data_IF_453800005109
#
_entry.id   IF_453800005109
#
_cell.length_a   1.000
_cell.length_b   1.000
_cell.length_c   1.000
_cell.angle_alpha   90.00
_cell.angle_beta   90.00
_cell.angle_gamma   90.00
#
_symmetry.space_group_name_H-M   'P 1'
#
loop_
_entity.id
_entity.type
_entity.pdbx_description
1 polymer ?
#
# COMPACT_ATOMS: atom_id res chain seq x y z
N UNK A 1 -3.99 0.51 -12.48
CA UNK A 1 -2.65 1.62 -12.72
C UNK A 1 -3.07 2.97 -11.93
N UNK A 2 -4.27 4.08 -12.89
CA UNK A 2 -4.87 4.52 -12.94
C UNK A 2 -5.39 5.09 -10.67
N UNK A 3 -5.64 4.18 -10.05
CA UNK A 3 -6.16 4.20 -8.86
C UNK A 3 -4.87 4.07 -7.89
N UNK A 4 -4.12 3.48 -8.50
CA UNK A 4 -2.88 3.64 -7.22
C UNK A 4 -1.79 4.67 -7.47
N UNK A 5 -1.55 5.46 -8.56
CA UNK A 5 -1.37 6.72 -8.53
C UNK A 5 -1.82 7.99 -7.65
N UNK A 6 -3.15 7.85 -7.91
CA UNK A 6 -4.05 8.28 -7.56
C UNK A 6 -3.94 8.11 -6.01
N UNK A 7 -3.85 6.96 -5.34
CA UNK A 7 -3.86 7.04 -3.88
C UNK A 7 -2.76 7.24 -3.36
N UNK A 8 -1.34 7.47 -3.82
CA UNK A 8 0.07 7.45 -3.75
C UNK A 8 0.08 9.04 -3.88
N UNK A 9 -0.74 9.98 -4.62
CA UNK A 9 -0.77 11.53 -4.68
C UNK A 9 -1.40 12.01 -3.88
N UNK A 10 -2.54 11.35 -3.15
CA UNK A 10 -3.21 11.75 -2.25
C UNK A 10 -2.36 11.69 -1.05
N UNK A 11 -2.10 10.51 -0.61
CA UNK A 11 -0.79 10.90 0.49
C UNK A 11 0.12 11.58 0.62
N UNK A 12 1.08 12.10 -0.58
CA UNK A 12 2.05 12.13 -1.03
C UNK A 12 1.70 14.11 -0.50
N UNK A 13 0.43 14.63 -0.90
CA UNK A 13 -0.46 15.81 -0.58
C UNK A 13 -0.56 15.69 -0.02
N UNK A 14 -0.89 14.98 1.16
CA UNK A 14 -1.38 14.94 3.07
C UNK A 14 -2.87 14.95 2.73
N UNK A 15 -3.38 14.85 1.39
CA UNK A 15 -5.15 14.85 1.41
C UNK A 15 -5.37 13.11 2.21
N UNK A 16 -4.89 12.56 2.03
CA UNK A 16 -5.16 10.89 2.89
C UNK A 16 -4.34 10.63 4.30
N UNK A 17 -5.06 10.13 5.25
CA UNK A 17 -3.95 9.11 6.21
C UNK A 17 -3.12 8.81 5.30
N UNK A 18 -1.63 8.18 5.99
CA UNK A 18 -0.72 7.82 5.66
C UNK A 18 -0.95 6.00 5.62
N UNK A 19 -1.31 5.66 4.60
CA UNK A 19 -2.35 4.05 4.51
C UNK A 19 -1.37 3.07 3.92
N UNK A 20 -1.50 2.14 4.12
CA UNK A 20 -0.57 1.03 3.70
C UNK A 20 -1.26 0.73 2.09
N UNK A 21 -0.46 0.62 1.27
CA UNK A 21 -1.02 -0.30 -0.24
C UNK A 21 -0.83 -0.98 -0.83
N UNK A 22 -1.51 -2.05 -0.40
CA UNK A 22 -0.95 -3.35 -0.56
C UNK A 22 -1.52 -3.69 -2.28
N UNK A 23 -0.45 -4.06 -2.41
CA UNK A 23 -0.51 -4.64 -3.72
C UNK A 23 -0.49 -6.70 -3.76
N UNK A 24 -1.12 -7.03 -5.01
CA UNK A 24 -1.56 -8.54 -4.86
C UNK A 24 -0.81 -8.74 -6.08
N UNK A 25 0.21 -10.29 -5.71
CA UNK A 25 1.17 -10.63 -6.67
C UNK A 25 2.32 -10.29 -7.16
N UNK A 26 3.31 -10.32 -5.90
CA UNK A 26 4.50 -9.53 -5.87
C UNK A 26 5.31 -9.67 -7.10
N UNK A 27 5.22 -10.93 -7.75
CA UNK A 27 6.08 -11.32 -8.90
C UNK A 27 5.21 -10.51 -10.02
N UNK A 28 4.27 -10.11 -10.33
CA UNK A 28 3.80 -9.79 -11.40
C UNK A 28 3.91 -8.13 -11.39
N UNK A 29 3.81 -7.28 -9.96
CA UNK A 29 4.36 -6.21 -9.53
C UNK A 29 5.70 -6.03 -9.77
N UNK A 30 6.93 -6.53 -9.36
CA UNK A 30 8.32 -6.47 -9.47
C UNK A 30 8.60 -6.57 -11.51
N UNK A 31 7.49 -7.32 -11.96
CA UNK A 31 7.96 -7.06 -13.00
C UNK A 31 6.91 -5.77 -14.23
N UNK A 32 6.57 -5.62 -13.48
CA UNK A 32 5.03 -4.19 -13.87
C UNK A 32 6.59 -2.89 -13.43
N UNK A 33 6.79 -2.80 -13.01
CA UNK A 33 6.99 -1.68 -12.31
C UNK A 33 8.46 -1.98 -11.55
N UNK A 34 9.34 -0.65 -11.71
CA UNK A 34 10.79 -0.24 -11.18
C UNK A 34 10.92 0.48 -10.55
N UNK A 35 10.27 0.48 -9.14
CA UNK A 35 9.79 1.72 -8.08
C UNK A 35 11.51 2.49 -7.91
N UNK A 36 12.36 2.10 -7.53
CA UNK A 36 13.33 2.97 -7.80
C UNK A 36 13.40 3.67 -8.95
N UNK A 37 13.49 3.37 -10.09
CA UNK A 37 13.32 4.03 -11.42
C UNK A 37 12.40 5.36 -11.45
N UNK A 38 11.08 5.28 -10.53
CA UNK A 38 9.56 6.11 -10.48
C UNK A 38 10.29 7.11 -9.25
N UNK A 39 11.41 6.61 -8.31
CA UNK A 39 11.66 7.22 -7.05
C UNK A 39 12.78 8.20 -8.08
N UNK A 40 13.89 7.53 -8.93
CA UNK A 40 14.99 8.43 -9.88
C UNK A 40 14.44 9.67 -10.37
N UNK A 41 13.20 9.53 -10.95
CA UNK A 41 12.39 10.41 -11.80
C UNK A 41 11.49 11.05 -11.09
N UNK A 42 11.42 11.46 -10.10
CA UNK A 42 10.63 11.96 -9.11
C UNK A 42 8.81 12.02 -8.85
N UNK A 43 8.69 10.96 -9.55
CA UNK A 43 6.97 10.44 -9.99
C UNK A 43 6.40 10.07 -8.14
N UNK A 44 7.75 9.55 -7.13
CA UNK A 44 7.03 9.44 -6.46
C UNK A 44 8.00 9.28 -5.24
N UNK A 45 7.50 9.85 -4.15
CA UNK A 45 8.70 10.16 -3.02
C UNK A 45 9.58 8.92 -2.06
N UNK A 46 11.16 8.82 -1.80
CA UNK A 46 11.18 7.61 -1.51
C UNK A 46 10.88 6.98 -0.38
N UNK A 47 10.20 7.97 0.45
CA UNK A 47 9.16 7.81 1.97
C UNK A 47 8.09 7.04 1.82
N UNK A 48 7.44 7.01 0.04
CA UNK A 48 6.39 6.19 -0.53
C UNK A 48 6.26 4.75 -0.26
N UNK A 49 7.94 4.64 -0.57
CA UNK A 49 8.00 3.32 -0.69
C UNK A 49 7.98 2.19 0.42
N UNK A 50 8.04 3.00 1.75
CA UNK A 50 7.49 2.43 2.85
C UNK A 50 5.79 2.40 2.89
N UNK A 51 4.91 2.66 1.84
CA UNK A 51 3.58 2.28 2.56
C UNK A 51 3.40 1.38 1.25
N UNK A 52 3.96 0.83 0.36
CA UNK A 52 4.43 -0.26 -0.39
C UNK A 52 3.74 -1.76 0.20
N UNK A 53 3.22 -2.37 -0.05
CA UNK A 53 3.18 -3.70 0.43
C UNK A 53 2.98 -4.86 -0.27
N UNK A 54 3.19 -6.16 -0.21
CA UNK A 54 2.45 -7.46 -1.01
C UNK A 54 1.95 -8.21 -0.19
N UNK A 55 0.84 -8.83 -0.89
CA UNK A 55 0.22 -9.83 -0.45
C UNK A 55 -0.11 -10.80 -1.45
N UNK A 56 0.21 -12.12 -1.32
CA UNK A 56 -0.56 -13.31 -1.94
C UNK A 56 -1.57 -13.65 -1.65
N UNK A 57 -2.39 -13.24 -0.25
CA UNK A 57 -3.72 -13.91 0.12
C UNK A 57 -4.39 -13.19 0.23
N UNK A 58 -5.73 -12.91 0.49
CA UNK A 58 -6.53 -11.89 1.63
C UNK A 58 -6.19 -11.83 2.85
N UNK A 59 -5.72 -13.46 3.88
CA UNK A 59 -5.41 -13.25 5.25
C UNK A 59 -4.02 -12.20 5.56
N UNK A 60 -3.17 -12.41 4.58
CA UNK A 60 -1.68 -11.90 4.58
C UNK A 60 -2.24 -9.91 4.27
N UNK A 61 -2.89 -9.77 3.21
CA UNK A 61 -3.23 -8.32 3.52
C UNK A 61 -4.46 -8.32 4.62
N UNK A 62 -5.06 -8.32 5.18
CA UNK A 62 -5.58 -8.04 6.38
C UNK A 62 -4.64 -8.19 7.16
N UNK A 63 -3.80 -8.90 8.00
CA UNK A 63 -2.80 -8.83 8.68
C UNK A 63 -1.66 -7.57 8.25
N UNK A 64 -1.76 -7.05 7.10
CA UNK A 64 -1.06 -5.52 6.82
C UNK A 64 -2.13 -4.89 7.63
N UNK A 65 -3.19 -4.47 7.04
CA UNK A 65 -4.45 -3.51 7.65
C UNK A 65 -4.25 -3.65 9.07
N UNK A 66 -4.50 -4.77 9.25
CA UNK A 66 -4.27 -5.19 11.22
C UNK A 66 -3.49 -4.59 11.82
N UNK A 67 -2.10 -4.83 11.47
CA UNK A 67 -0.87 -3.99 12.43
C UNK A 67 -0.66 -2.28 11.98
N UNK A 68 -1.60 -1.86 10.91
CA UNK A 68 -1.17 -0.58 10.90
C UNK A 68 -2.56 0.09 11.52
N UNK A 69 -3.33 -0.33 11.67
CA UNK A 69 -4.53 -0.11 12.35
C UNK A 69 -5.58 -0.81 13.45
N UNK A 70 -4.48 -1.15 14.84
CA UNK A 70 -4.90 -1.98 15.92
C UNK A 70 -5.95 -1.60 16.44
N UNK A 71 -5.99 -0.31 16.92
CA UNK A 71 -7.58 0.68 17.86
C UNK A 71 -8.53 0.76 16.88
N UNK A 72 -8.83 0.40 15.20
CA UNK A 72 -10.11 0.70 14.43
C UNK A 72 -10.64 -1.28 14.52
N UNK A 73 -9.83 -2.03 14.77
CA UNK A 73 -10.22 -3.62 14.42
C UNK A 73 -10.92 -3.68 15.43
N UNK A 74 -12.59 -3.86 15.64
CA UNK A 74 -13.16 -4.40 16.34
C UNK A 74 -13.35 -5.80 16.05
N UNK A 75 -13.00 -7.04 16.58
CA UNK A 75 -13.51 -8.21 16.59
C UNK A 75 -14.48 -8.61 15.85
N UNK A 76 -14.81 -9.17 14.72
CA UNK A 76 -16.13 -9.58 14.27
C UNK A 76 -16.74 -10.16 15.35
N UNK A 77 -17.71 -9.88 15.88
CA UNK A 77 -18.54 -10.47 17.12
C UNK A 77 -19.24 -12.05 16.29
N UNK A 78 -18.61 -13.15 17.15
CA UNK A 78 -18.70 -14.44 16.97
C UNK A 78 -20.45 -14.86 17.24
N UNK A 79 -20.88 -14.76 16.51
CA UNK A 79 -22.62 -15.32 15.98
C UNK A 79 -22.45 -16.87 16.45
#
# INVERSE_FOLDING_TARGET
MDELFEALTLIQTGKSERIPIILFGRDFWNALINWNFFVDEGVISPEDLDLIHYAETAHQAWDIVARHNPERIKPASRR
#
